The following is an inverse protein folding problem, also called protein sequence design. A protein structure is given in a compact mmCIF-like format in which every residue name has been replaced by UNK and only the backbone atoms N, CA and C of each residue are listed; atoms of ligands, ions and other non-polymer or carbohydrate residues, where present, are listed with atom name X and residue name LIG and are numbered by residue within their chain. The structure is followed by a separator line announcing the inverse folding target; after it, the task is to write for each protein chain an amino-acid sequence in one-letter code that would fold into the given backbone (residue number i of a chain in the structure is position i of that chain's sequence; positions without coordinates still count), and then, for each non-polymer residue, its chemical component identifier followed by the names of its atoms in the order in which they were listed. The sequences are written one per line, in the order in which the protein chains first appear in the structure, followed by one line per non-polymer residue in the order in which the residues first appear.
data_IF_014475031821
#
_entry.id   IF_014475031821
#
_cell.length_a   1.000
_cell.length_b   1.000
_cell.length_c   1.000
_cell.angle_alpha   90.00
_cell.angle_beta   90.00
_cell.angle_gamma   90.00
#
_symmetry.space_group_name_H-M   'P 1'
#
loop_
_entity.id
_entity.type
_entity.pdbx_description
1 polymer ?
#
# COMPACT_ATOMS: atom_id res chain seq x y z
N UNK A 1 2.95 8.53 39.01
CA UNK A 1 2.11 8.63 38.04
C UNK A 1 0.72 7.27 38.36
N UNK A 2 -0.11 8.11 38.34
CA UNK A 2 -1.10 6.91 38.87
C UNK A 2 -1.68 5.97 37.41
N UNK A 3 -1.17 4.67 37.85
CA UNK A 3 -1.78 3.46 37.06
C UNK A 3 -2.99 2.90 37.50
N UNK A 4 -3.45 2.96 37.06
CA UNK A 4 -4.77 1.79 37.55
C UNK A 4 -5.23 0.88 36.64
N UNK A 5 -4.96 -0.42 36.73
CA UNK A 5 -5.07 -1.64 36.37
C UNK A 5 -6.83 -2.31 37.20
N UNK A 6 -7.94 -2.98 35.92
CA UNK A 6 -8.49 -3.85 36.58
C UNK A 6 -9.08 -4.69 35.23
N UNK A 7 -9.66 -5.81 35.29
CA UNK A 7 -9.97 -6.38 34.66
C UNK A 7 -11.93 -6.70 34.85
N UNK A 8 -12.00 -6.78 33.06
CA UNK A 8 -13.75 -7.95 33.47
C UNK A 8 -14.56 -8.15 31.84
N UNK A 9 -15.24 -9.05 31.76
CA UNK A 9 -15.83 -9.55 30.36
C UNK A 9 -17.42 -8.88 30.40
N UNK A 10 -17.42 -8.40 29.36
CA UNK A 10 -19.07 -8.17 29.41
C UNK A 10 -20.54 -7.74 30.40
N UNK A 11 -20.31 -6.22 30.67
CA UNK A 11 -21.21 -5.63 29.86
C UNK A 11 -21.00 -3.92 30.12
N UNK A 12 -21.91 -3.60 29.32
CA UNK A 12 -21.80 -2.09 28.77
C UNK A 12 -22.62 -1.23 29.88
N UNK A 13 -22.08 -0.72 30.68
CA UNK A 13 -22.08 1.07 31.14
C UNK A 13 -21.58 2.19 31.18
N UNK A 14 -22.16 3.32 30.84
CA UNK A 14 -21.48 4.48 30.60
C UNK A 14 -21.59 5.24 32.11
N UNK A 15 -20.86 5.93 32.29
CA UNK A 15 -20.10 6.73 33.48
C UNK A 15 -19.18 7.93 32.88
N UNK A 16 -19.70 8.92 32.99
CA UNK A 16 -18.95 10.30 32.98
C UNK A 16 -17.91 10.86 31.61
N UNK A 17 -18.71 10.15 30.34
CA UNK A 17 -18.07 10.64 28.60
C UNK A 17 -16.84 10.73 28.24
N UNK A 18 -16.11 9.69 28.94
CA UNK A 18 -14.34 9.91 28.59
C UNK A 18 -13.98 8.39 28.35
N UNK A 19 -14.26 7.02 28.61
CA UNK A 19 -13.27 5.87 27.81
C UNK A 19 -14.50 5.00 27.55
N UNK A 20 -14.63 4.14 26.41
CA UNK A 20 -14.87 2.95 26.43
C UNK A 20 -13.74 1.57 25.68
N UNK A 21 -14.22 0.62 26.56
CA UNK A 21 -12.88 -0.14 26.17
C UNK A 21 -13.83 -2.16 25.77
N UNK A 22 -13.27 -2.22 24.69
CA UNK A 22 -13.63 -3.90 24.32
C UNK A 22 -12.28 -4.76 24.36
N UNK A 23 -12.48 -5.91 23.92
CA UNK A 23 -11.44 -7.07 24.21
C UNK A 23 -9.65 -6.22 24.04
N UNK A 24 -9.33 -7.11 25.37
CA UNK A 24 -7.83 -6.33 25.73
C UNK A 24 -6.68 -5.89 24.80
N UNK A 25 -6.81 -5.32 24.27
CA UNK A 25 -5.42 -4.42 23.06
C UNK A 25 -5.15 -3.14 24.31
N UNK A 26 -3.89 -3.39 24.61
CA UNK A 26 -3.02 -2.53 25.36
C UNK A 26 -2.57 -1.07 24.05
N UNK A 27 -2.75 -0.67 24.67
CA UNK A 27 -2.12 0.59 23.54
C UNK A 27 -0.80 1.64 23.88
N UNK A 28 0.01 1.73 23.53
CA UNK A 28 1.15 2.77 23.86
C UNK A 28 1.50 3.21 22.76
N UNK A 29 1.25 4.77 22.88
CA UNK A 29 1.55 5.93 22.09
C UNK A 29 0.50 5.30 20.35
N UNK A 30 -0.60 4.87 20.51
CA UNK A 30 -1.30 4.98 19.82
C UNK A 30 -0.92 3.49 19.22
N UNK A 31 -0.06 2.31 19.58
CA UNK A 31 0.40 1.11 18.63
C UNK A 31 -0.27 0.11 19.71
N UNK A 32 -0.73 -1.05 19.12
CA UNK A 32 -0.86 -2.22 19.83
C UNK A 32 0.84 -2.87 20.39
N UNK A 33 0.67 -2.64 21.65
CA UNK A 33 1.50 -3.63 22.95
C UNK A 33 0.92 -4.88 23.36
N UNK A 34 1.53 -6.16 23.14
CA UNK A 34 1.82 -7.33 23.96
C UNK A 34 1.22 -7.12 25.47
N UNK A 35 0.38 -7.99 26.32
CA UNK A 35 0.21 -7.36 27.56
C UNK A 35 1.76 -7.95 28.40
N UNK A 36 2.41 -8.80 27.53
CA UNK A 36 3.10 -9.41 27.89
C UNK A 36 4.70 -8.78 28.84
N UNK A 37 4.43 -7.29 27.49
CA UNK A 37 5.51 -6.61 27.64
C UNK A 37 5.10 -5.10 28.59
N UNK A 38 3.80 -5.24 28.28
CA UNK A 38 2.99 -4.00 29.08
C UNK A 38 3.82 -3.64 30.70
N UNK A 39 3.70 -4.76 31.19
CA UNK A 39 4.17 -5.13 32.56
C UNK A 39 5.83 -3.97 32.99
N UNK A 40 6.36 -3.80 31.80
CA UNK A 40 7.45 -3.12 31.68
C UNK A 40 7.60 -1.52 31.63
N UNK A 41 6.56 -1.43 31.02
CA UNK A 41 5.86 0.09 30.93
C UNK A 41 5.49 0.62 31.53
N UNK A 42 4.88 -0.27 32.81
CA UNK A 42 4.34 0.12 33.94
C UNK A 42 4.93 0.38 35.17
N UNK A 43 6.41 -0.74 35.23
CA UNK A 43 7.18 -0.75 36.19
C UNK A 43 8.11 0.63 36.50
N UNK A 44 7.80 1.33 37.22
CA UNK A 44 8.85 2.52 37.67
C UNK A 44 10.29 2.08 37.24
N UNK A 45 10.78 1.25 37.76
CA UNK A 45 12.15 0.87 38.22
C UNK A 45 12.25 0.55 36.23
N UNK A 46 11.62 0.06 35.07
CA UNK A 46 12.21 -0.57 33.93
C UNK A 46 11.08 0.30 32.56
N UNK A 47 10.74 1.41 33.40
CA UNK A 47 10.07 1.96 32.20
C UNK A 47 10.76 2.50 31.33
N UNK A 48 12.02 3.62 31.45
CA UNK A 48 12.52 4.04 30.84
C UNK A 48 13.29 3.38 29.65
N UNK A 49 13.84 1.82 30.11
CA UNK A 49 14.32 0.95 29.23
C UNK A 49 13.22 0.34 28.33
N UNK A 50 11.96 -0.08 28.88
CA UNK A 50 11.07 -0.40 28.03
C UNK A 50 10.17 0.18 27.33
N UNK A 51 10.56 2.19 27.09
CA UNK A 51 10.32 2.95 26.45
C UNK A 51 11.26 2.88 25.15
N UNK A 52 12.59 2.99 25.83
CA UNK A 52 13.80 2.93 24.82
C UNK A 52 13.86 1.20 23.77
N UNK A 53 13.29 0.57 24.28
CA UNK A 53 13.56 -0.99 23.21
C UNK A 53 11.99 -0.38 22.40
N UNK A 54 11.39 -0.11 22.87
CA UNK A 54 9.69 -0.06 22.08
C UNK A 54 10.19 1.25 21.10
N UNK A 55 10.53 2.09 21.32
CA UNK A 55 10.84 3.02 20.53
C UNK A 55 11.81 2.45 19.11
N UNK A 56 12.42 1.90 19.65
CA UNK A 56 13.62 1.22 18.61
C UNK A 56 13.08 0.19 17.68
N UNK A 57 12.15 -0.54 18.36
CA UNK A 57 11.71 -1.66 17.66
C UNK A 57 10.56 -0.56 16.74
N UNK A 58 9.43 0.17 16.93
CA UNK A 58 8.79 1.13 16.16
C UNK A 58 9.04 1.82 15.07
N UNK A 59 10.15 2.57 15.76
CA UNK A 59 11.23 3.46 14.78
C UNK A 59 11.76 2.48 13.36
N UNK A 60 12.44 1.74 13.72
CA UNK A 60 13.43 0.44 12.88
C UNK A 60 13.04 -0.31 11.92
N UNK A 61 11.68 -1.26 12.77
CA UNK A 61 11.33 -2.15 12.03
C UNK A 61 9.72 -2.03 11.52
N UNK A 62 9.58 -1.87 10.03
CA UNK A 62 8.13 -1.93 9.29
C UNK A 62 7.51 -2.81 9.41
N UNK A 63 7.23 -3.65 9.67
CA UNK A 63 7.16 -5.37 9.74
C UNK A 63 6.29 -5.17 11.34
N UNK A 64 5.09 -4.80 11.54
CA UNK A 64 3.64 -5.18 12.54
C UNK A 64 3.97 -6.26 13.35
N UNK A 65 4.17 -7.03 12.23
CA UNK A 65 4.05 -8.58 13.55
C UNK A 65 5.50 -8.83 13.75
N UNK A 66 6.97 -8.46 13.45
CA UNK A 66 8.12 -8.68 13.99
C UNK A 66 7.92 -7.64 14.85
N UNK A 67 7.47 -6.68 14.98
CA UNK A 67 7.11 -5.12 16.09
C UNK A 67 6.67 -6.18 17.05
N UNK A 68 5.67 -7.08 16.49
CA UNK A 68 4.79 -7.33 18.23
C UNK A 68 5.34 -8.82 18.47
N UNK A 69 5.63 -9.60 17.83
CA UNK A 69 6.69 -10.86 18.37
C UNK A 69 8.39 -10.11 19.17
N UNK A 70 8.63 -9.46 18.84
CA UNK A 70 9.79 -9.03 19.56
C UNK A 70 9.49 -8.05 21.04
N UNK A 71 8.18 -7.50 20.80
CA UNK A 71 7.65 -7.15 21.91
C UNK A 71 6.80 -8.06 22.76
N UNK A 72 6.84 -8.88 22.47
CA UNK A 72 6.21 -10.55 23.25
C UNK A 72 7.10 -11.25 23.92
N UNK A 73 8.54 -11.16 22.75
CA UNK A 73 9.75 -12.26 23.36
C UNK A 73 10.58 -11.68 24.35
N UNK A 74 10.58 -10.20 24.00
CA UNK A 74 11.14 -8.98 25.61
C UNK A 74 9.99 -9.32 26.61
N UNK A 75 8.58 -9.34 26.28
CA UNK A 75 7.66 -9.42 27.71
C UNK A 75 8.20 -11.07 28.16
N UNK A 76 8.31 -12.07 27.47
CA UNK A 76 8.72 -13.15 28.48
C UNK A 76 9.82 -13.83 28.98
N UNK A 77 10.68 -13.07 27.81
CA UNK A 77 12.24 -13.64 28.07
C UNK A 77 12.85 -12.82 28.93
N UNK A 78 12.53 -11.38 29.33
CA UNK A 78 13.69 -10.34 29.21
C UNK A 78 13.84 -9.03 28.32
N UNK A 79 14.01 -7.82 28.95
CA UNK A 79 14.12 -6.69 28.01
C UNK A 79 15.59 -6.68 27.53
N UNK A 80 16.18 -7.53 28.45
CA UNK A 80 18.03 -7.92 27.72
C UNK A 80 17.57 -8.82 26.63
N UNK A 81 17.49 -10.00 26.52
CA UNK A 81 16.81 -10.97 25.55
C UNK A 81 16.36 -10.33 24.81
N UNK A 82 15.30 -9.68 25.18
CA UNK A 82 14.36 -8.73 23.89
C UNK A 82 15.74 -7.62 22.77
N UNK A 83 16.66 -7.17 23.64
CA UNK A 83 17.52 -6.53 23.04
C UNK A 83 18.08 -6.97 22.04
N UNK A 84 18.80 -8.59 22.59
CA UNK A 84 19.65 -9.32 21.91
C UNK A 84 18.79 -9.77 20.59
N UNK A 85 18.04 -10.31 20.90
CA UNK A 85 16.87 -10.48 19.27
C UNK A 85 16.58 -9.22 18.48
N UNK A 86 16.87 -8.43 18.71
CA UNK A 86 16.43 -7.56 18.39
C UNK A 86 17.34 -6.96 17.67
N UNK A 87 18.65 -7.00 18.03
CA UNK A 87 19.81 -6.85 17.29
C UNK A 87 20.37 -7.54 16.66
N UNK A 88 20.05 -9.27 16.72
CA UNK A 88 19.63 -10.29 15.65
C UNK A 88 19.11 -9.91 14.87
N UNK A 89 17.86 -9.22 14.71
CA UNK A 89 17.08 -9.18 13.99
C UNK A 89 17.68 -7.90 13.04
N UNK A 90 18.01 -6.59 13.58
CA UNK A 90 19.12 -6.02 12.88
C UNK A 90 20.00 -5.81 12.02
N UNK A 91 21.13 -7.26 12.62
CA UNK A 91 22.18 -7.50 11.46
C UNK A 91 21.70 -7.94 10.22
N UNK A 92 20.32 -9.40 10.22
CA UNK A 92 19.79 -10.06 9.32
C UNK A 92 19.08 -9.22 8.51
N UNK A 93 18.47 -7.68 9.05
CA UNK A 93 17.42 -7.24 8.32
C UNK A 93 17.75 -6.83 7.00
N UNK A 94 16.77 -6.94 6.04
CA UNK A 94 16.70 -6.48 4.92
C UNK A 94 17.64 -4.81 4.47
N UNK A 95 17.72 -4.02 5.42
CA UNK A 95 18.61 -2.74 5.49
C UNK A 95 17.90 -1.88 4.00
N UNK A 96 17.09 -2.35 3.80
CA UNK A 96 15.91 -1.56 2.26
C UNK A 96 16.39 -2.40 1.37
N UNK A 97 17.47 -3.86 1.12
CA UNK A 97 17.89 -4.10 -0.28
C UNK A 97 17.29 -5.59 0.06
N UNK A 98 16.83 -5.77 -0.73
CA UNK A 98 16.27 -7.19 -1.28
C UNK A 98 16.43 -8.47 -0.73
N UNK A 99 16.30 -9.60 0.09
CA UNK A 99 16.55 -10.51 0.57
C UNK A 99 15.83 -11.86 0.37
N UNK A 100 15.89 -12.58 -0.64
CA UNK A 100 15.40 -14.54 -0.70
C UNK A 100 15.03 -14.88 0.57
N UNK A 101 14.63 -15.56 0.80
CA UNK A 101 13.82 -16.42 1.93
C UNK A 101 13.26 -17.93 1.59
N UNK A 102 13.35 -18.67 2.27
CA UNK A 102 12.84 -20.44 1.92
C UNK A 102 11.76 -20.65 2.79
N UNK A 103 10.24 -20.38 2.25
CA UNK A 103 9.05 -20.93 2.83
C UNK A 103 8.80 -21.93 2.38
N UNK A 104 9.41 -23.09 3.92
CA UNK A 104 8.85 -24.27 3.88
C UNK A 104 7.30 -24.82 3.97
N UNK A 105 6.70 -24.89 3.57
CA UNK A 105 5.49 -25.76 4.16
C UNK A 105 5.68 -26.67 3.87
N UNK A 106 5.32 -28.06 4.53
CA UNK A 106 5.64 -29.57 3.82
C UNK A 106 5.01 -30.10 2.56
N UNK A 107 4.08 -29.26 1.73
CA UNK A 107 3.05 -29.72 0.63
C UNK A 107 3.81 -28.74 -0.66
N UNK A 108 4.12 -27.05 -0.24
CA UNK A 108 4.59 -26.83 -1.01
C UNK A 108 5.74 -25.88 -0.85
N UNK A 109 6.75 -25.81 -2.08
CA UNK A 109 8.04 -24.87 -1.60
C UNK A 109 7.87 -23.45 -2.25
N UNK A 110 8.31 -22.88 -1.10
CA UNK A 110 7.95 -20.83 -2.07
C UNK A 110 9.45 -20.59 -1.44
N UNK A 111 9.69 -19.16 -2.54
CA UNK A 111 10.99 -18.96 -2.08
C UNK A 111 9.90 -17.44 -2.46
N UNK A 112 10.37 -16.71 -1.21
CA UNK A 112 10.19 -15.47 -0.70
C UNK A 112 10.94 -14.51 -0.98
N UNK A 113 10.44 -13.27 -1.47
CA UNK A 113 11.59 -12.16 -1.50
C UNK A 113 10.98 -10.92 -0.69
N UNK A 114 11.64 -10.02 0.01
CA UNK A 114 11.65 -9.11 1.03
C UNK A 114 12.73 -7.99 0.49
N UNK A 115 11.92 -6.80 0.45
CA UNK A 115 12.58 -5.90 0.86
C UNK A 115 12.80 -4.49 2.33
N UNK A 116 12.82 -5.43 3.38
CA UNK A 116 12.28 -5.02 4.71
C UNK A 116 10.66 -4.24 4.77
N UNK A 117 9.99 -4.01 3.72
CA UNK A 117 8.61 -3.35 3.48
C UNK A 117 7.73 -3.98 3.72
N UNK A 118 7.99 -4.65 2.28
CA UNK A 118 7.00 -5.44 1.83
C UNK A 118 7.67 -7.32 1.35
N UNK A 119 7.09 -8.03 1.27
CA UNK A 119 7.46 -9.25 0.90
C UNK A 119 6.40 -9.93 -0.07
N UNK A 120 7.19 -10.93 -1.04
CA UNK A 120 6.56 -11.60 -2.09
C UNK A 120 6.45 -13.00 -2.05
N UNK A 121 5.74 -14.08 -2.62
CA UNK A 121 5.94 -15.58 -2.09
C UNK A 121 5.79 -16.10 -3.68
N UNK A 122 6.55 -17.25 -4.00
CA UNK A 122 6.71 -17.68 -5.43
C UNK A 122 6.72 -18.89 -5.30
N UNK A 123 5.34 -19.60 -5.67
CA UNK A 123 5.63 -20.86 -5.65
C UNK A 123 6.34 -21.37 -6.69
N UNK A 124 7.49 -22.61 -6.39
CA UNK A 124 8.75 -22.92 -7.28
C UNK A 124 8.74 -24.75 -7.10
N UNK A 125 9.19 -25.11 -8.00
CA UNK A 125 9.98 -26.07 -8.44
C UNK A 125 11.11 -26.79 -8.01
N UNK A 126 12.21 -25.58 -7.93
CA UNK A 126 13.36 -26.14 -7.41
C UNK A 126 13.78 -26.12 -6.05
N UNK A 127 14.58 -27.00 -5.80
CA UNK A 127 14.78 -27.63 -4.41
C UNK A 127 15.28 -26.32 -3.63
N UNK A 128 14.73 -25.79 -2.84
CA UNK A 128 15.24 -24.93 -2.05
C UNK A 128 15.92 -24.89 -0.81
N UNK A 129 16.38 -26.26 -0.77
CA UNK A 129 17.18 -26.95 1.07
C UNK A 129 18.40 -26.02 0.84
N UNK A 130 18.76 -26.54 -0.41
CA UNK A 130 20.35 -25.47 -0.05
C UNK A 130 20.22 -23.63 -0.09
N UNK A 131 19.13 -23.19 0.21
CA UNK A 131 19.51 -21.77 0.72
C UNK A 131 19.27 -21.18 1.82
N UNK A 132 19.83 -20.31 2.49
CA UNK A 132 20.28 -20.04 4.03
C UNK A 132 18.72 -19.75 4.88
N UNK A 133 18.31 -20.69 5.37
CA UNK A 133 17.03 -20.62 6.40
C UNK A 133 16.62 -19.18 7.20
N UNK A 134 16.52 -18.13 6.61
CA UNK A 134 16.37 -17.12 7.62
C UNK A 134 15.11 -16.84 7.58
N UNK A 135 14.57 -17.71 9.24
CA UNK A 135 13.19 -17.40 9.34
C UNK A 135 12.40 -16.02 9.60
N UNK A 136 11.65 -15.32 9.01
CA UNK A 136 10.78 -14.73 10.04
C UNK A 136 9.03 -14.52 9.53
N UNK A 137 8.37 -14.78 10.18
CA UNK A 137 6.45 -14.03 10.29
C UNK A 137 6.00 -14.32 8.87
N UNK A 138 4.91 -14.03 9.10
CA UNK A 138 3.54 -14.10 8.05
C UNK A 138 3.44 -13.03 7.45
N UNK A 139 3.64 -13.41 5.97
CA UNK A 139 3.72 -11.68 5.21
C UNK A 139 1.91 -11.57 4.92
N UNK A 140 2.12 -10.45 5.03
CA UNK A 140 0.92 -9.96 3.26
C UNK A 140 1.69 -10.66 1.94
N UNK A 141 1.43 -11.90 1.84
CA UNK A 141 1.69 -12.56 0.77
C UNK A 141 1.12 -12.27 -0.83
N UNK A 142 1.66 -12.12 -1.94
CA UNK A 142 1.05 -12.21 -3.35
C UNK A 142 1.83 -13.73 -3.37
N UNK A 143 1.01 -14.08 -4.76
CA UNK A 143 1.60 -15.67 -4.81
C UNK A 143 2.15 -15.49 -6.39
N UNK A 144 2.91 -15.88 -6.82
CA UNK A 144 3.25 -15.98 -8.78
C UNK A 144 4.36 -16.99 -8.84
N UNK A 145 4.16 -17.83 -9.84
CA UNK A 145 4.71 -18.77 -10.50
C UNK A 145 6.12 -18.56 -10.92
N UNK A 146 7.47 -18.67 -10.07
CA UNK A 146 8.27 -18.92 -11.16
C UNK A 146 8.82 -20.33 -11.43
N UNK A 147 9.26 -20.46 -12.57
CA UNK A 147 9.39 -21.85 -13.05
C UNK A 147 11.04 -21.67 -13.60
N UNK A 148 12.14 -22.89 -13.87
CA UNK A 148 12.97 -22.86 -14.81
C UNK A 148 13.54 -21.79 -15.71
N UNK A 149 12.56 -21.67 -16.59
CA UNK A 149 13.27 -21.08 -17.52
C UNK A 149 13.24 -19.40 -17.01
N UNK A 150 12.04 -18.59 -16.56
CA UNK A 150 12.06 -17.46 -16.57
C UNK A 150 12.64 -17.20 -14.50
N UNK A 151 13.49 -18.12 -13.90
CA UNK A 151 14.28 -17.61 -12.46
C UNK A 151 15.69 -16.73 -12.91
N UNK A 152 16.52 -17.34 -14.48
CA UNK A 152 17.36 -16.49 -14.52
C UNK A 152 17.04 -15.24 -15.53
N UNK A 153 16.25 -14.92 -15.92
CA UNK A 153 15.93 -13.41 -16.13
C UNK A 153 15.69 -12.41 -15.29
N UNK A 154 14.34 -13.55 -13.96
CA UNK A 154 14.57 -12.56 -12.97
C UNK A 154 15.97 -12.14 -11.94
N UNK A 155 16.40 -13.12 -11.80
CA UNK A 155 17.73 -12.91 -10.99
C UNK A 155 18.76 -11.74 -11.70
N UNK A 156 18.71 -11.83 -13.04
CA UNK A 156 19.51 -10.68 -14.40
C UNK A 156 19.11 -9.38 -13.58
N UNK A 157 17.44 -9.45 -12.99
CA UNK A 157 16.90 -8.07 -13.49
C UNK A 157 16.06 -7.80 -12.06
N UNK A 158 16.83 -8.45 -11.06
CA UNK A 158 15.66 -8.48 -10.15
C UNK A 158 15.50 -6.80 -9.19
N UNK A 159 15.83 -6.00 -9.41
CA UNK A 159 15.56 -4.71 -8.80
C UNK A 159 14.68 -4.17 -9.47
N UNK A 160 14.85 -4.16 -11.01
CA UNK A 160 13.51 -3.98 -11.60
C UNK A 160 12.19 -4.54 -11.91
N UNK A 161 12.03 -6.09 -11.68
CA UNK A 161 11.06 -6.76 -10.89
C UNK A 161 10.43 -6.21 -9.90
N UNK A 162 11.55 -6.32 -8.67
CA UNK A 162 11.26 -5.63 -7.33
C UNK A 162 9.81 -4.33 -7.62
N UNK A 163 10.61 -3.24 -7.83
CA UNK A 163 10.15 -1.75 -8.30
C UNK A 163 8.77 -2.05 -8.89
N UNK A 164 8.82 -3.18 -9.77
CA UNK A 164 7.21 -4.01 -10.97
C UNK A 164 6.69 -4.04 -9.69
N UNK A 165 7.10 -4.55 -8.87
CA UNK A 165 5.69 -5.54 -7.91
C UNK A 165 5.61 -4.87 -6.65
N UNK A 166 5.99 -4.03 -6.27
CA UNK A 166 6.26 -3.23 -5.27
C UNK A 166 4.86 -2.20 -5.71
N UNK A 167 4.89 -1.61 -6.86
CA UNK A 167 4.03 -0.92 -7.69
C UNK A 167 2.99 -1.24 -7.82
N UNK A 168 2.95 -2.42 -8.56
CA UNK A 168 1.74 -3.49 -8.67
C UNK A 168 0.58 -3.06 -7.25
N UNK A 169 1.56 -3.73 -6.07
CA UNK A 169 0.85 -3.84 -5.26
C UNK A 169 0.40 -2.21 -4.25
N UNK A 170 1.04 -1.30 -4.90
CA UNK A 170 0.39 0.01 -4.40
C UNK A 170 -0.80 0.02 -4.98
N UNK A 171 -0.83 0.02 -6.21
CA UNK A 171 -2.08 0.19 -7.34
C UNK A 171 -3.09 -0.48 -6.78
N UNK A 172 -2.71 -1.91 -6.71
CA UNK A 172 -3.93 -2.64 -5.42
C UNK A 172 -4.51 -2.45 -4.58
N UNK A 173 -3.89 -1.73 -3.70
CA UNK A 173 -4.23 -1.78 -2.61
C UNK A 173 -5.55 -0.21 -2.72
N UNK A 174 -5.28 0.68 -3.76
CA UNK A 174 -6.51 1.84 -3.88
C UNK A 174 -7.48 1.38 -4.31
N UNK A 175 -7.95 0.60 -5.10
CA UNK A 175 -8.96 0.15 -5.61
C UNK A 175 -9.22 -0.82 -6.50
N UNK A 176 -8.21 -2.15 -6.09
CA UNK A 176 -8.58 -3.20 -6.83
C UNK A 176 -8.17 -3.12 -8.39
N UNK A 177 -7.18 -2.54 -9.05
CA UNK A 177 -7.28 -2.03 -10.75
C UNK A 177 -6.60 -2.96 -10.97
N UNK A 178 -5.55 -3.91 -10.28
CA UNK A 178 -4.74 -4.68 -11.46
C UNK A 178 -4.98 -5.50 -10.39
N UNK A 179 -4.66 -7.11 -11.40
CA UNK A 179 -4.30 -8.27 -10.71
C UNK A 179 -2.87 -8.69 -10.77
N UNK A 180 -1.78 -8.30 -9.66
CA UNK A 180 -0.78 -8.40 -9.61
C UNK A 180 0.28 -9.65 -10.23
N UNK A 181 -0.50 -11.67 -10.29
CA UNK A 181 -0.11 -12.13 -10.56
C UNK A 181 0.19 -11.95 -12.30
N UNK A 182 -1.23 -11.74 -12.92
CA UNK A 182 -0.93 -11.37 -13.98
C UNK A 182 -0.21 -10.05 -14.74
N UNK A 183 0.10 -9.35 -13.64
CA UNK A 183 0.64 -7.86 -14.32
C UNK A 183 2.44 -8.24 -14.18
N UNK A 184 2.56 -9.08 -13.03
CA UNK A 184 3.87 -10.39 -12.83
C UNK A 184 4.21 -10.98 -14.34
N UNK A 185 3.23 -12.15 -14.62
CA UNK A 185 3.56 -12.68 -15.34
C UNK A 185 3.41 -12.15 -16.91
N UNK A 186 2.82 -10.99 -17.13
CA UNK A 186 3.32 -10.21 -18.04
C UNK A 186 4.56 -9.11 -18.70
N UNK A 187 5.08 -9.07 -17.12
CA UNK A 187 6.55 -8.45 -17.21
C UNK A 187 7.95 -9.57 -17.68
N UNK A 188 7.42 -10.53 -17.62
CA UNK A 188 8.45 -11.94 -17.60
C UNK A 188 7.88 -12.06 -19.22
N UNK A 189 6.89 -11.98 -19.92
CA UNK A 189 6.71 -12.21 -21.02
C UNK A 189 6.29 -10.76 -22.09
N UNK A 190 6.86 -9.67 -21.79
CA UNK A 190 6.86 -8.53 -22.19
C UNK A 190 7.17 -7.43 -21.53
N UNK A 191 8.23 -6.91 -20.89
CA UNK A 191 8.45 -5.81 -20.08
C UNK A 191 7.70 -4.36 -20.14
N UNK A 192 7.75 -4.33 -21.25
CA UNK A 192 7.08 -3.21 -21.71
C UNK A 192 5.70 -2.94 -21.84
N UNK A 193 4.85 -4.01 -22.05
CA UNK A 193 3.41 -4.53 -21.78
C UNK A 193 2.71 -4.45 -20.53
N UNK A 194 3.65 -4.94 -19.55
CA UNK A 194 3.87 -4.42 -18.19
C UNK A 194 3.93 -3.33 -17.31
N UNK A 195 4.84 -2.64 -18.06
CA UNK A 195 4.85 -0.74 -17.65
C UNK A 195 3.69 -0.03 -18.19
N UNK A 196 3.19 -0.38 -19.56
CA UNK A 196 2.13 0.13 -20.23
C UNK A 196 0.88 -0.10 -19.23
N UNK A 197 0.96 -0.85 -18.52
CA UNK A 197 -0.25 -1.57 -17.96
C UNK A 197 -0.30 -0.96 -16.53
N UNK A 198 0.52 -0.95 -16.29
CA UNK A 198 0.94 0.20 -14.53
C UNK A 198 0.78 1.62 -14.91
N UNK A 199 1.38 2.07 -15.84
CA UNK A 199 1.16 3.54 -16.44
C UNK A 199 -0.54 3.69 -16.33
N UNK A 200 -1.10 3.21 -17.57
CA UNK A 200 -2.27 3.05 -17.49
C UNK A 200 -3.16 2.67 -16.18
N UNK A 201 -3.04 1.81 -15.30
CA UNK A 201 -3.24 1.61 -13.34
C UNK A 201 -3.47 3.23 -13.11
N UNK A 202 -2.17 4.08 -12.87
CA UNK A 202 -1.94 5.11 -12.19
C UNK A 202 -2.55 6.39 -12.91
N UNK A 203 -2.61 6.38 -14.25
CA UNK A 203 -3.55 7.25 -14.75
C UNK A 203 -4.94 7.01 -14.60
N UNK A 204 -5.59 5.97 -14.38
CA UNK A 204 -6.78 5.51 -13.72
C UNK A 204 -6.72 6.07 -12.53
N UNK A 205 -5.69 5.18 -11.36
CA UNK A 205 -6.01 5.72 -10.44
C UNK A 205 -6.38 7.98 -10.18
N UNK A 206 -5.50 8.28 -10.89
CA UNK A 206 -5.19 9.85 -10.55
C UNK A 206 -6.24 10.63 -10.99
N UNK A 207 -7.12 9.80 -12.40
CA UNK A 207 -8.05 10.40 -12.64
C UNK A 207 -9.56 10.70 -11.96
N UNK A 208 -9.63 9.82 -11.02
CA UNK A 208 -10.72 9.96 -9.70
C UNK A 208 -10.08 11.17 -8.97
N UNK A 209 -8.56 11.68 -8.65
CA UNK A 209 -8.32 12.62 -7.75
C UNK A 209 -8.12 13.70 -8.18
N UNK A 210 -7.52 13.51 -9.45
CA UNK A 210 -6.91 15.43 -10.14
C UNK A 210 -7.49 15.60 -11.45
N UNK A 211 -6.95 16.60 -11.90
CA UNK A 211 -7.40 16.77 -13.16
C UNK A 211 -6.12 16.55 -13.94
N UNK A 212 -6.12 15.72 -15.20
CA UNK A 212 -5.73 15.28 -16.03
C UNK A 212 -4.91 15.65 -17.05
N UNK A 213 -3.95 16.52 -17.49
CA UNK A 213 -3.75 16.98 -18.51
C UNK A 213 -3.78 16.31 -19.66
N UNK A 214 -3.92 16.64 -21.21
CA UNK A 214 -4.50 15.56 -22.23
C UNK A 214 -4.16 16.43 -23.15
N UNK A 215 -3.79 16.01 -24.71
CA UNK A 215 -3.63 17.06 -25.80
C UNK A 215 -4.25 18.31 -26.48
N UNK A 216 -6.27 17.83 -25.58
CA UNK A 216 -7.12 19.48 -25.93
C UNK A 216 -7.17 19.80 -24.50
N UNK A 217 -6.90 19.46 -23.58
CA UNK A 217 -7.16 20.29 -21.69
C UNK A 217 -6.97 19.59 -20.96
N UNK A 218 -7.48 19.67 -19.57
CA UNK A 218 -7.53 18.74 -18.82
C UNK A 218 -8.89 17.94 -18.78
N UNK A 219 -8.93 17.20 -18.58
CA UNK A 219 -9.79 16.08 -17.86
C UNK A 219 -10.27 16.06 -16.64
N UNK A 220 -11.57 15.87 -15.77
CA UNK A 220 -11.68 15.87 -14.53
C UNK A 220 -12.86 14.61 -14.44
N UNK A 221 -13.03 13.80 -13.37
CA UNK A 221 -13.82 13.01 -13.12
C UNK A 221 -14.95 13.62 -12.41
N UNK A 222 -15.97 13.75 -12.54
CA UNK A 222 -17.44 14.00 -12.20
C UNK A 222 -18.08 13.07 -11.13
N UNK A 223 -18.67 12.16 -11.86
CA UNK A 223 -19.62 11.07 -11.08
C UNK A 223 -19.56 10.10 -11.89
N UNK A 224 -20.15 8.74 -11.11
CA UNK A 224 -20.59 7.27 -11.66
C UNK A 224 -22.31 7.37 -10.99
N UNK A 225 -22.56 6.69 -12.43
CA UNK A 225 -24.29 6.59 -12.36
C UNK A 225 -24.36 5.56 -13.08
N UNK A 226 -25.16 4.21 -12.88
CA UNK A 226 -25.86 2.85 -13.34
C UNK A 226 -24.75 2.37 -14.22
N UNK A 227 -23.31 2.38 -13.97
CA UNK A 227 -22.63 1.73 -14.81
C UNK A 227 -21.51 2.95 -16.06
N UNK A 228 -22.33 4.01 -15.80
CA UNK A 228 -22.01 5.18 -16.91
C UNK A 228 -21.11 5.94 -15.85
N UNK A 229 -19.79 6.62 -16.56
CA UNK A 229 -18.90 7.24 -16.16
C UNK A 229 -19.04 8.56 -16.66
N UNK A 230 -19.33 9.69 -15.85
CA UNK A 230 -19.45 10.90 -16.59
C UNK A 230 -17.53 12.13 -16.22
N UNK A 231 -17.73 12.80 -17.42
CA UNK A 231 -16.54 13.64 -16.83
C UNK A 231 -16.29 14.86 -17.74
N UNK A 232 -15.82 15.70 -17.28
CA UNK A 232 -15.46 16.55 -18.49
C UNK A 232 -14.29 16.92 -18.73
N UNK A 233 -13.72 17.99 -19.94
CA UNK A 233 -12.89 18.44 -20.67
C UNK A 233 -13.35 19.47 -20.45
N UNK A 234 -12.03 20.39 -19.81
CA UNK A 234 -11.50 21.52 -20.03
C UNK A 234 -10.92 22.20 -20.79
N UNK A 235 -10.92 22.47 -21.85
CA UNK A 235 -9.97 22.76 -23.14
C UNK A 235 -8.95 23.86 -22.44
N UNK A 236 -8.16 24.44 -23.26
CA UNK A 236 -6.64 25.30 -22.88
C UNK A 236 -7.38 26.43 -23.14
N UNK A 237 -8.63 27.13 -24.05
CA UNK A 237 -9.82 28.13 -23.96
C UNK A 237 -10.49 28.66 -22.91
N UNK A 238 -10.63 27.33 -21.84
CA UNK A 238 -11.24 27.54 -20.72
C UNK A 238 -12.91 26.78 -21.47
N UNK A 239 -13.15 26.78 -22.74
CA UNK A 239 -14.53 25.88 -22.75
C UNK A 239 -14.45 24.48 -22.10
N UNK A 240 -16.01 23.95 -21.61
CA UNK A 240 -16.14 22.78 -20.84
C UNK A 240 -17.22 21.96 -21.48
N UNK A 241 -16.64 21.06 -21.71
CA UNK A 241 -17.53 19.52 -22.42
C UNK A 241 -17.67 18.50 -21.23
N UNK A 242 -18.59 18.20 -21.51
CA UNK A 242 -19.11 16.91 -20.53
C UNK A 242 -18.96 15.72 -21.65
N UNK A 243 -18.29 14.00 -21.32
CA UNK A 243 -18.20 13.12 -22.22
C UNK A 243 -19.25 12.52 -21.01
N UNK A 244 -19.32 11.21 -21.68
CA UNK A 244 -20.00 9.70 -21.23
C UNK A 244 -19.44 8.98 -21.79
N UNK A 245 -18.96 7.44 -21.01
CA UNK A 245 -18.29 6.57 -21.03
C UNK A 245 -18.92 5.39 -20.27
N UNK A 246 -19.27 4.13 -21.14
CA UNK A 246 -19.24 2.76 -20.06
C UNK A 246 -18.49 2.89 -19.27
N UNK A 247 -18.51 2.47 -17.76
CA UNK A 247 -17.26 2.27 -16.71
C UNK A 247 -16.32 1.07 -17.18
N UNK A 248 -16.37 0.16 -18.20
CA UNK A 248 -15.82 -1.35 -18.48
C UNK A 248 -14.84 -0.47 -19.42
N UNK A 249 -14.95 0.99 -20.40
CA UNK A 249 -14.44 0.86 -21.01
C UNK A 249 -13.09 2.41 -20.29
N UNK A 250 -13.59 2.70 -19.35
CA UNK A 250 -13.36 4.12 -18.63
C UNK A 250 -12.01 4.20 -19.07
N UNK A 251 -11.23 2.88 -18.63
CA UNK A 251 -9.49 2.50 -18.90
C UNK A 251 -8.96 3.21 -19.61
N UNK A 252 -9.84 2.81 -20.83
CA UNK A 252 -9.44 2.75 -21.85
C UNK A 252 -9.55 3.93 -22.58
N UNK A 253 -10.10 4.70 -22.35
CA UNK A 253 -10.54 5.80 -22.77
C UNK A 253 -9.97 7.06 -22.36
N UNK A 254 -9.79 7.06 -20.79
CA UNK A 254 -8.67 7.94 -20.60
C UNK A 254 -7.18 7.97 -20.92
N UNK A 255 -6.63 6.42 -21.09
CA UNK A 255 -5.21 6.75 -21.64
C UNK A 255 -5.72 7.10 -23.16
N UNK A 256 -6.09 6.93 -23.70
CA UNK A 256 -6.48 7.06 -25.05
C UNK A 256 -6.31 8.66 -25.23
N UNK A 257 -7.26 9.06 -24.44
CA UNK A 257 -7.57 10.79 -24.08
C UNK A 257 -6.20 11.57 -23.57
N UNK A 258 -5.55 10.55 -23.25
CA UNK A 258 -3.93 11.70 -22.31
C UNK A 258 -3.05 11.40 -23.54
N UNK A 259 -2.63 10.45 -24.14
CA UNK A 259 -2.16 10.07 -25.28
C UNK A 259 -2.50 10.91 -26.64
N UNK A 260 -3.70 10.39 -27.23
CA UNK A 260 -3.81 10.90 -28.40
C UNK A 260 -5.08 11.97 -28.73
N UNK A 261 -5.47 12.50 -27.39
CA UNK A 261 -6.81 13.55 -27.66
C UNK A 261 -8.37 12.64 -27.20
N UNK A 262 -9.41 13.03 -26.36
CA UNK A 262 -10.86 12.73 -26.39
C UNK A 262 -11.30 12.20 -27.72
N UNK A 263 -11.84 10.99 -28.19
CA UNK A 263 -12.82 10.58 -29.28
C UNK A 263 -13.99 10.74 -29.12
N UNK A 264 -14.56 11.10 -27.80
CA UNK A 264 -15.69 10.88 -26.80
C UNK A 264 -16.75 11.51 -27.73
N UNK A 265 -18.17 11.49 -28.04
CA UNK A 265 -18.95 12.48 -28.27
C UNK A 265 -18.89 13.78 -27.13
N UNK A 266 -18.32 15.03 -27.44
CA UNK A 266 -18.24 15.90 -26.31
C UNK A 266 -20.23 16.98 -26.79
N UNK A 267 -20.40 17.34 -25.44
CA UNK A 267 -21.88 18.16 -24.90
C UNK A 267 -21.04 19.09 -24.66
N UNK A 268 -21.50 20.49 -24.91
CA UNK A 268 -21.31 22.02 -24.09
C UNK A 268 -21.57 21.61 -22.96
N UNK A 269 -21.12 21.85 -21.87
CA UNK A 269 -21.11 21.86 -20.05
C UNK A 269 -22.25 22.70 -19.59
N UNK A 270 -23.28 22.48 -19.15
CA UNK A 270 -23.76 23.79 -18.56
C UNK A 270 -23.47 23.44 -17.11
N UNK A 271 -22.78 24.24 -16.18
CA UNK A 271 -22.15 24.53 -15.37
C UNK A 271 -22.74 25.24 -14.35
N UNK A 272 -22.85 24.63 -12.93
CA UNK A 272 -23.85 25.19 -11.56
C UNK A 272 -22.49 26.27 -11.02
N UNK A 273 -22.64 26.96 -10.28
CA UNK A 273 -22.22 27.62 -9.57
C UNK A 273 -20.97 26.29 -9.12
N UNK A 274 -21.18 25.90 -7.82
CA UNK A 274 -20.35 24.51 -7.09
C UNK A 274 -19.67 23.85 -8.60
N UNK A 275 -20.40 23.42 -9.60
CA UNK A 275 -19.37 22.90 -10.99
C UNK A 275 -18.47 23.87 -11.44
N UNK A 276 -18.35 24.90 -11.36
CA UNK A 276 -17.23 26.15 -11.37
C UNK A 276 -16.16 26.20 -10.36
N UNK A 277 -16.44 25.96 -9.41
CA UNK A 277 -15.48 26.09 -7.96
C UNK A 277 -14.95 24.91 -7.73
N UNK A 278 -14.94 23.83 -8.22
CA UNK A 278 -14.95 22.24 -8.12
C UNK A 278 -14.15 22.35 -9.72
N UNK A 279 -14.12 22.80 -10.33
CA UNK A 279 -13.43 22.89 -10.89
C UNK A 279 -12.15 23.86 -11.39
N UNK A 280 -12.33 24.60 -10.73
CA UNK A 280 -11.58 25.67 -10.55
C UNK A 280 -10.15 25.34 -9.32
N UNK A 281 -10.73 24.41 -8.56
CA UNK A 281 -9.85 23.77 -7.56
C UNK A 281 -8.95 22.80 -8.12
N UNK A 282 -9.82 21.67 -9.12
CA UNK A 282 -8.87 20.97 -9.45
C UNK A 282 -7.60 21.41 -11.03
N UNK A 283 -7.92 22.25 -11.04
CA UNK A 283 -7.37 22.50 -12.19
C UNK A 283 -6.51 23.44 -11.88
N UNK A 284 -6.85 24.32 -10.58
CA UNK A 284 -5.84 25.77 -10.23
C UNK A 284 -4.34 25.43 -10.29
N UNK A 285 -3.88 24.30 -9.33
CA UNK A 285 -2.69 23.63 -9.11
C UNK A 285 -2.03 23.49 -10.59
N UNK A 286 -2.86 23.13 -11.85
CA UNK A 286 -2.22 22.62 -12.96
C UNK A 286 -1.93 24.03 -14.17
N UNK A 287 -2.95 24.76 -14.15
CA UNK A 287 -3.32 25.85 -14.81
C UNK A 287 -3.60 27.09 -13.81
N UNK A 288 -3.71 28.04 -13.46
CA UNK A 288 -4.09 28.78 -12.47
C UNK A 288 -4.95 30.20 -13.30
N UNK A 289 -4.36 30.38 -14.10
CA UNK A 289 -4.90 31.39 -15.32
C UNK A 289 -6.01 30.76 -15.78
N UNK A 290 -6.70 29.11 -15.81
CA UNK A 290 -7.57 29.13 -16.17
C UNK A 290 -8.77 28.61 -15.04
N UNK A 291 -8.10 28.51 -14.00
CA UNK A 291 -9.13 28.48 -12.85
C UNK A 291 -9.69 29.73 -12.44
N UNK A 292 -8.99 31.35 -13.19
CA UNK A 292 -9.33 32.25 -12.70
C UNK A 292 -10.99 32.56 -13.41
N UNK A 293 -11.16 31.84 -14.56
CA UNK A 293 -12.60 31.72 -15.64
C UNK A 293 -13.34 30.87 -15.00
N UNK A 294 -13.36 30.15 -14.06
CA UNK A 294 -14.18 29.17 -13.07
C UNK A 294 -14.04 29.78 -11.76
N UNK A 295 -13.83 31.02 -10.88
CA UNK A 295 -13.91 31.52 -9.73
C UNK A 295 -15.56 32.59 -9.73
#
# INVERSE_FOLDING_TARGET
MKVEVSFGPDATFKLNNKITVSYCLAYYKNEKVPISFLKFLLDENMQEDAEKFFDAVYQNIGISSARQKLLEAAGQLGLKSGWMLYQQFMDAAPKGQPKFYKKAAAYEQRLVITDGKQAFAFPTTLDLTQFPPNVYCQEKVIYFVINKTNFPLIKERINEFFNIAKETVSLNKKRYIIDPAKTLGLYLDDPEAARRKLETARIYNRFFTSALKCPQGYLLFFYERRGWCYGLLVTFEGKVYKFACRRRNLKEEIFHAIKEGLRLNLKPAVLTEDGRKEIAKRIGPLAPQLALLFM
#
